data_IF_244725212121
#
_entry.id   IF_244725212121
#
_cell.length_a   1.000
_cell.length_b   1.000
_cell.length_c   1.000
_cell.angle_alpha   90.00
_cell.angle_beta   90.00
_cell.angle_gamma   90.00
#
_symmetry.space_group_name_H-M   'P 1'
#
loop_
_entity.id
_entity.type
_entity.pdbx_description
1 polymer ?
#
# COMPACT_ATOMS: atom_id res chain seq x y z
N UNK A 1 26.57 6.03 -22.13
CA UNK A 1 26.32 5.72 -20.84
C UNK A 1 25.05 4.64 -20.54
N UNK A 2 25.29 3.38 -20.78
CA UNK A 2 24.04 2.36 -20.88
C UNK A 2 24.01 1.03 -20.39
N UNK A 3 25.66 1.21 -19.32
CA UNK A 3 26.01 -0.53 -19.31
C UNK A 3 25.89 -0.70 -17.88
N UNK A 4 25.19 0.07 -16.77
CA UNK A 4 24.97 -0.25 -15.57
C UNK A 4 23.32 -1.06 -15.18
N UNK A 5 22.48 -0.81 -15.81
CA UNK A 5 21.38 -1.50 -16.14
C UNK A 5 20.60 -2.48 -16.79
N UNK A 6 21.81 -3.27 -17.77
CA UNK A 6 21.71 -4.47 -18.34
C UNK A 6 21.44 -5.61 -17.20
N UNK A 7 22.21 -5.88 -16.19
CA UNK A 7 21.82 -7.05 -15.15
C UNK A 7 20.45 -6.58 -14.47
N UNK A 8 19.82 -4.95 -14.34
CA UNK A 8 18.69 -4.92 -13.36
C UNK A 8 17.48 -5.99 -13.70
N UNK A 9 17.26 -5.24 -15.57
CA UNK A 9 15.93 -6.37 -15.94
C UNK A 9 16.46 -7.83 -15.81
N UNK A 10 17.23 -8.63 -16.32
CA UNK A 10 17.92 -9.59 -15.37
C UNK A 10 17.16 -10.43 -14.48
N UNK A 11 17.72 -9.11 -13.30
CA UNK A 11 17.35 -9.85 -11.90
C UNK A 11 15.47 -8.99 -11.50
N UNK A 12 14.93 -8.42 -12.40
CA UNK A 12 13.51 -8.23 -12.46
C UNK A 12 12.91 -9.14 -12.96
N UNK A 13 13.80 -9.93 -13.97
CA UNK A 13 12.92 -11.06 -14.24
C UNK A 13 13.12 -12.80 -13.53
N UNK A 14 14.07 -12.62 -13.05
CA UNK A 14 14.23 -13.23 -11.95
C UNK A 14 13.23 -13.35 -10.61
N UNK A 15 12.89 -12.02 -9.96
CA UNK A 15 11.91 -11.95 -9.41
C UNK A 15 12.85 -11.68 -7.72
N UNK A 16 12.47 -10.88 -6.59
CA UNK A 16 13.20 -11.01 -5.38
C UNK A 16 13.71 -11.88 -4.58
N UNK A 17 12.74 -12.73 -4.59
CA UNK A 17 13.53 -14.21 -3.83
C UNK A 17 14.38 -14.94 -4.81
N UNK A 18 14.44 -15.31 -5.96
CA UNK A 18 15.04 -15.95 -6.62
C UNK A 18 16.84 -15.42 -6.87
N UNK A 19 16.72 -13.92 -6.83
CA UNK A 19 17.49 -13.23 -6.60
C UNK A 19 18.21 -13.64 -5.20
N UNK A 20 17.84 -12.99 -4.31
CA UNK A 20 18.23 -13.48 -2.67
C UNK A 20 18.78 -14.96 -2.49
N UNK A 21 17.81 -15.73 -3.10
CA UNK A 21 18.45 -17.32 -2.83
C UNK A 21 19.23 -17.44 -3.77
N UNK A 22 19.93 -16.81 -4.90
CA UNK A 22 21.12 -17.08 -5.45
C UNK A 22 22.23 -16.37 -4.56
N UNK A 23 22.02 -15.19 -4.44
CA UNK A 23 22.86 -14.21 -3.34
C UNK A 23 23.64 -15.46 -2.52
N UNK A 24 22.57 -15.74 -1.34
CA UNK A 24 22.29 -16.76 -0.15
C UNK A 24 23.37 -17.71 -0.99
N UNK A 25 23.13 -17.93 -1.67
CA UNK A 25 23.57 -19.84 -2.14
C UNK A 25 25.00 -19.24 -2.87
N UNK A 26 25.61 -18.38 -2.92
CA UNK A 26 27.03 -17.71 -3.25
C UNK A 26 27.08 -18.55 -5.28
N UNK A 27 25.85 -18.13 -5.76
CA UNK A 27 25.70 -18.36 -7.30
C UNK A 27 26.40 -17.67 -8.53
N UNK A 28 26.37 -16.20 -7.63
CA UNK A 28 26.56 -15.14 -8.65
C UNK A 28 28.27 -15.03 -8.35
N UNK A 29 28.86 -15.15 -9.26
CA UNK A 29 30.13 -14.63 -9.72
C UNK A 29 30.54 -13.18 -9.06
N UNK A 30 31.82 -12.28 -8.51
CA UNK A 30 31.70 -11.67 -7.62
C UNK A 30 31.34 -9.74 -8.10
N UNK A 31 31.05 -9.94 -9.36
CA UNK A 31 30.87 -8.42 -9.64
C UNK A 31 29.15 -8.86 -9.85
N UNK A 32 28.59 -9.82 -10.17
CA UNK A 32 27.08 -9.84 -10.18
C UNK A 32 26.17 -10.05 -8.83
N UNK A 33 26.91 -10.43 -8.26
CA UNK A 33 26.75 -10.63 -6.47
C UNK A 33 26.86 -9.28 -6.04
N UNK A 34 27.50 -8.20 -6.17
CA UNK A 34 27.51 -6.70 -5.95
C UNK A 34 26.23 -5.83 -6.67
N UNK A 35 25.79 -6.15 -7.99
CA UNK A 35 25.36 -5.69 -8.70
C UNK A 35 23.55 -6.32 -8.30
N UNK A 36 23.37 -7.38 -7.75
CA UNK A 36 22.32 -8.29 -7.18
C UNK A 36 21.97 -7.40 -6.01
N UNK A 37 22.96 -7.30 -4.96
CA UNK A 37 22.52 -6.60 -3.71
C UNK A 37 22.05 -5.05 -3.83
N UNK A 38 22.76 -4.66 -4.40
CA UNK A 38 22.62 -2.87 -5.40
C UNK A 38 21.04 -3.01 -5.73
N UNK A 39 21.19 -3.84 -6.17
CA UNK A 39 19.61 -4.11 -7.15
C UNK A 39 18.40 -4.35 -5.75
N UNK A 40 18.55 -5.31 -4.96
CA UNK A 40 18.10 -5.64 -3.62
C UNK A 40 17.71 -4.19 -2.96
N UNK A 41 18.88 -3.37 -2.66
CA UNK A 41 18.69 -2.50 -1.86
C UNK A 41 17.20 -1.44 -2.33
N UNK A 42 17.68 -1.19 -3.88
CA UNK A 42 17.02 -0.46 -4.90
C UNK A 42 15.50 -0.18 -4.70
N UNK A 43 15.11 -1.59 -4.40
CA UNK A 43 13.45 -2.30 -4.71
C UNK A 43 13.55 -2.32 -3.25
N UNK A 44 13.85 -2.75 -2.07
CA UNK A 44 13.54 -2.81 -0.55
C UNK A 44 13.02 -1.26 -0.13
N UNK A 45 14.16 -0.19 -0.59
CA UNK A 45 13.46 1.48 -0.54
C UNK A 45 12.05 1.64 -1.63
N UNK A 46 12.06 0.88 -2.41
CA UNK A 46 10.51 1.27 -2.56
C UNK A 46 9.31 0.63 -2.56
N UNK A 47 9.59 -0.33 -1.84
CA UNK A 47 8.55 -1.58 -0.79
C UNK A 47 8.88 -0.50 0.60
N UNK A 48 9.70 -0.04 1.25
CA UNK A 48 9.36 0.91 2.49
C UNK A 48 8.40 1.85 1.87
N UNK A 49 8.43 2.58 0.82
CA UNK A 49 7.60 3.99 0.48
C UNK A 49 6.45 3.46 0.44
N UNK A 50 5.76 2.23 -0.51
CA UNK A 50 4.55 1.78 -0.62
C UNK A 50 4.02 1.77 0.47
N UNK A 51 4.39 0.61 1.26
CA UNK A 51 3.82 0.27 2.50
C UNK A 51 3.44 1.31 3.60
N UNK A 52 4.31 2.37 3.76
CA UNK A 52 3.63 3.74 4.49
C UNK A 52 3.03 4.45 3.97
N UNK A 53 2.96 4.64 2.34
CA UNK A 53 1.95 5.46 1.95
C UNK A 53 0.49 4.23 1.84
N UNK A 54 0.09 3.06 1.50
CA UNK A 54 -0.54 2.15 1.71
C UNK A 54 -1.14 2.51 3.45
N UNK A 55 -0.25 1.97 4.32
CA UNK A 55 -0.49 2.69 6.07
C UNK A 55 -1.49 3.61 6.17
N UNK A 56 -0.55 4.52 5.28
CA UNK A 56 -1.34 6.05 5.69
C UNK A 56 -2.86 6.15 4.86
N UNK A 57 -2.81 5.63 4.13
CA UNK A 57 -4.24 5.25 2.68
C UNK A 57 -4.94 4.43 4.18
N UNK A 58 -4.68 3.32 4.69
CA UNK A 58 -5.97 2.46 5.41
C UNK A 58 -6.04 2.93 6.69
N UNK A 59 -4.86 4.19 7.24
CA UNK A 59 -5.73 5.13 7.97
C UNK A 59 -6.93 6.05 7.89
N UNK A 60 -6.08 6.96 6.80
CA UNK A 60 -7.14 7.69 6.40
C UNK A 60 -8.83 7.31 5.39
N UNK A 61 -8.86 6.01 5.03
CA UNK A 61 -9.89 5.05 4.60
C UNK A 61 -10.67 4.59 6.21
N UNK A 62 -9.80 4.55 6.90
CA UNK A 62 -10.46 3.77 8.15
C UNK A 62 -11.63 5.23 8.92
N UNK A 63 -10.74 6.66 8.88
CA UNK A 63 -11.48 7.75 9.66
C UNK A 63 -12.52 8.17 8.50
N UNK A 64 -12.42 8.03 7.01
CA UNK A 64 -13.79 8.64 6.36
C UNK A 64 -14.69 7.63 6.13
N UNK A 65 -14.39 6.06 6.50
CA UNK A 65 -15.52 5.29 6.49
C UNK A 65 -16.37 5.64 8.08
N UNK A 66 -15.97 5.91 9.42
CA UNK A 66 -16.41 6.55 10.53
C UNK A 66 -17.34 7.72 9.97
N UNK A 67 -16.41 8.57 9.79
CA UNK A 67 -17.12 9.61 9.31
C UNK A 67 -19.01 9.51 8.28
N UNK A 68 -18.43 8.79 7.00
CA UNK A 68 -19.79 8.18 6.36
C UNK A 68 -20.83 7.36 7.33
N UNK A 69 -20.60 6.60 8.66
CA UNK A 69 -21.32 6.26 9.24
C UNK A 69 -21.62 7.51 10.40
N UNK A 70 -20.96 7.83 10.76
CA UNK A 70 -21.53 8.72 11.48
C UNK A 70 -23.07 9.85 11.13
N UNK A 71 -22.37 10.54 9.79
CA UNK A 71 -23.46 11.34 9.10
C UNK A 71 -24.98 10.55 8.39
N UNK A 72 -24.73 9.25 8.07
CA UNK A 72 -26.02 8.45 7.99
C UNK A 72 -26.60 8.47 9.28
N UNK A 73 -26.02 8.10 10.58
CA UNK A 73 -27.10 7.89 12.10
C UNK A 73 -27.82 9.14 11.77
N UNK A 74 -26.73 10.41 11.90
CA UNK A 74 -27.43 11.99 11.92
C UNK A 74 -28.64 12.10 10.83
N UNK A 75 -28.51 11.62 10.20
CA UNK A 75 -29.75 12.11 8.63
C UNK A 75 -30.70 11.60 8.94
N UNK A 76 -30.97 9.97 9.73
CA UNK A 76 -31.86 8.75 10.15
C UNK A 76 -32.05 9.46 11.18
N UNK A 77 -31.66 9.73 12.50
CA UNK A 77 -32.19 10.97 13.67
C UNK A 77 -33.36 11.94 13.67
N UNK A 78 -32.43 12.78 12.48
CA UNK A 78 -33.39 14.03 11.78
C UNK A 78 -34.60 13.36 11.27
N UNK A 79 -34.81 12.37 10.22
CA UNK A 79 -35.91 12.29 9.99
C UNK A 79 -36.58 11.78 10.87
N UNK A 80 -36.49 10.95 11.35
CA UNK A 80 -37.41 10.15 12.54
C UNK A 80 -38.18 11.00 13.56
N UNK A 81 -36.74 12.21 13.99
CA UNK A 81 -37.52 13.20 15.00
C UNK A 81 -38.76 14.47 14.13
N UNK A 82 -38.16 14.57 12.83
CA UNK A 82 -39.34 15.09 11.66
C UNK A 82 -40.74 14.59 11.38
N UNK A 83 -40.51 13.28 11.20
CA UNK A 83 -41.89 12.61 11.11
C UNK A 83 -42.64 12.33 12.34
N UNK A 84 -41.82 12.16 13.72
CA UNK A 84 -42.63 12.00 14.71
C UNK A 84 -43.02 13.46 15.31
N UNK A 85 -42.23 14.68 15.11
CA UNK A 85 -43.15 15.81 15.53
C UNK A 85 -44.54 16.26 13.73
N UNK A 86 -44.38 15.95 13.09
CA UNK A 86 -45.07 15.98 12.01
C UNK A 86 -46.57 15.00 12.58
N UNK A 87 -46.38 13.98 12.95
CA UNK A 87 -47.56 12.84 13.65
C UNK A 87 -47.98 13.37 14.96
N UNK A 88 -47.59 14.02 15.71
CA UNK A 88 -47.91 14.63 16.68
C UNK A 88 -48.86 15.90 16.77
N UNK A 89 -48.26 16.71 15.23
CA UNK A 89 -49.04 18.08 15.26
C UNK A 89 -50.49 17.75 13.72
N UNK A 90 -50.11 16.01 13.33
CA UNK A 90 -51.42 16.26 12.66
C UNK A 90 -52.59 15.07 13.88
N UNK A 91 -51.88 14.57 14.85
CA UNK A 91 -52.82 13.59 16.12
C UNK A 91 -53.60 14.74 17.06
#
# INVERSE_FOLDING_TARGET
MKTKYEHWVDFDSMGENEVRSKIEGGKFGGNRMAAAAEWLGARGKKIKLEKKRDADVQKAIKAARIAMVAAWITAIAAIVIGVSALYFYFS
#
